data_IF_788251690464
#
_entry.id   IF_788251690464
#
_cell.length_a   1.000
_cell.length_b   1.000
_cell.length_c   1.000
_cell.angle_alpha   90.00
_cell.angle_beta   90.00
_cell.angle_gamma   90.00
#
_symmetry.space_group_name_H-M   'P 1'
#
loop_
_entity.id
_entity.type
_entity.pdbx_description
1 polymer ?
#
# COMPACT_ATOMS: atom_id res chain seq x y z
N UNK A 1 62.80 -27.97 -21.73
CA UNK A 1 62.54 -26.59 -20.78
C UNK A 1 60.97 -26.47 -20.82
N UNK A 2 60.39 -26.83 -19.72
CA UNK A 2 58.63 -26.37 -19.99
C UNK A 2 58.53 -25.14 -19.43
N UNK A 3 57.41 -24.51 -19.94
CA UNK A 3 56.55 -23.31 -19.23
C UNK A 3 55.11 -23.79 -18.97
N UNK A 4 55.31 -23.84 -17.97
CA UNK A 4 54.20 -23.60 -17.03
C UNK A 4 53.26 -22.58 -17.27
N UNK A 5 52.30 -22.49 -18.33
CA UNK A 5 51.47 -21.29 -18.08
C UNK A 5 50.31 -21.37 -17.10
N UNK A 6 50.20 -20.69 -16.15
CA UNK A 6 49.08 -21.09 -14.77
C UNK A 6 48.29 -20.23 -15.35
N UNK A 7 47.17 -20.44 -16.16
CA UNK A 7 45.97 -19.49 -16.55
C UNK A 7 45.55 -19.99 -15.02
N UNK A 8 44.96 -19.27 -14.28
CA UNK A 8 45.17 -18.47 -13.17
C UNK A 8 43.56 -17.94 -13.72
N UNK A 9 42.59 -18.86 -13.70
CA UNK A 9 41.47 -18.52 -14.39
C UNK A 9 40.51 -17.54 -12.83
N UNK A 10 40.84 -16.56 -13.16
CA UNK A 10 39.95 -15.60 -12.29
C UNK A 10 38.72 -15.61 -12.68
N UNK A 11 37.90 -16.65 -11.67
CA UNK A 11 37.03 -16.89 -11.53
C UNK A 11 36.36 -15.50 -10.99
N UNK A 12 36.02 -14.71 -11.52
CA UNK A 12 35.65 -13.44 -11.00
C UNK A 12 33.64 -14.34 -10.48
N UNK A 13 33.94 -14.38 -9.34
CA UNK A 13 32.27 -14.61 -8.92
C UNK A 13 32.37 -13.06 -8.65
N UNK A 14 31.62 -12.68 -9.91
CA UNK A 14 30.41 -11.91 -10.02
C UNK A 14 29.55 -12.05 -8.89
N UNK A 15 29.72 -11.49 -7.67
CA UNK A 15 28.49 -11.36 -6.89
C UNK A 15 27.39 -10.77 -7.51
N UNK A 16 26.86 -11.66 -8.27
CA UNK A 16 25.39 -11.29 -8.75
C UNK A 16 24.62 -10.47 -8.01
N UNK A 17 24.63 -9.19 -8.07
CA UNK A 17 24.58 -8.14 -6.19
C UNK A 17 23.12 -8.29 -5.77
N UNK A 18 23.29 -8.59 -4.58
CA UNK A 18 22.42 -9.44 -3.66
C UNK A 18 21.40 -7.85 -3.64
N UNK A 19 21.09 -7.97 -5.00
CA UNK A 19 19.96 -6.66 -5.29
C UNK A 19 18.78 -7.55 -4.32
N UNK A 20 18.69 -6.85 -2.97
CA UNK A 20 17.67 -7.17 -2.04
C UNK A 20 16.28 -7.00 -2.84
N UNK A 21 16.11 -8.32 -3.94
CA UNK A 21 14.39 -8.03 -4.55
C UNK A 21 13.43 -7.62 -3.08
N UNK A 22 13.27 -6.58 -2.81
CA UNK A 22 12.27 -6.18 -1.42
C UNK A 22 11.30 -6.98 -1.67
N UNK A 23 11.15 -7.96 -1.26
CA UNK A 23 9.77 -9.03 -1.15
C UNK A 23 8.81 -7.64 -1.25
N UNK A 24 7.61 -8.26 -2.13
CA UNK A 24 6.57 -7.61 -2.36
C UNK A 24 5.13 -8.15 -1.81
N UNK A 25 4.06 -7.43 -1.28
CA UNK A 25 3.35 -8.03 -1.06
C UNK A 25 1.69 -7.48 -1.12
N UNK A 26 0.54 -7.72 -1.32
CA UNK A 26 -0.87 -6.71 -2.27
C UNK A 26 -1.55 -6.55 -0.53
N UNK A 27 -2.25 -5.71 -1.14
CA UNK A 27 -3.17 -5.00 -0.32
C UNK A 27 -4.52 -5.11 -1.12
N UNK A 28 -5.66 -5.81 -0.89
CA UNK A 28 -7.17 -5.10 -1.60
C UNK A 28 -8.07 -5.05 -0.33
N UNK A 29 -9.02 -4.44 -0.66
CA UNK A 29 -10.34 -4.43 0.31
C UNK A 29 -11.49 -3.00 -0.80
N UNK A 30 -11.92 -2.62 0.38
CA UNK A 30 -13.50 -1.66 -0.30
C UNK A 30 -12.81 -0.34 0.66
N UNK A 31 -13.53 1.02 0.44
CA UNK A 31 -13.00 2.00 0.65
C UNK A 31 -14.77 2.54 1.24
N UNK A 32 -15.26 2.42 2.18
CA UNK A 32 -16.32 3.37 2.46
C UNK A 32 -16.30 4.43 3.20
N UNK A 33 -17.16 5.25 2.82
CA UNK A 33 -17.22 6.93 3.22
C UNK A 33 -18.62 6.95 4.14
N UNK A 34 -18.65 7.83 5.38
CA UNK A 34 -19.72 8.08 6.30
C UNK A 34 -19.33 8.48 7.30
N UNK A 35 -20.83 9.33 7.95
CA UNK A 35 -21.77 8.92 7.88
C UNK A 35 -22.41 9.83 5.95
N UNK A 36 -23.41 9.44 5.33
CA UNK A 36 -24.01 9.68 4.55
C UNK A 36 -24.96 10.97 4.55
N UNK A 37 -25.37 10.87 6.11
CA UNK A 37 -26.78 11.41 6.38
C UNK A 37 -26.33 12.02 7.64
N UNK A 38 -26.82 13.11 8.48
CA UNK A 38 -26.64 13.51 9.58
C UNK A 38 -27.13 12.48 10.52
N UNK A 39 -28.05 11.79 10.83
CA UNK A 39 -29.06 11.05 11.28
C UNK A 39 -29.22 9.15 10.53
N UNK A 40 -28.28 8.28 10.76
CA UNK A 40 -28.62 6.96 10.67
C UNK A 40 -29.48 6.63 11.21
N UNK A 41 -30.11 5.99 10.27
CA UNK A 41 -31.23 5.13 10.55
C UNK A 41 -31.52 3.67 10.53
N UNK A 42 -31.67 2.79 11.42
CA UNK A 42 -31.61 1.73 11.75
C UNK A 42 -32.38 0.97 10.68
N UNK A 43 -31.68 0.10 9.78
CA UNK A 43 -32.02 -0.65 8.67
C UNK A 43 -31.66 -0.06 7.31
N UNK A 44 -31.22 1.16 7.40
CA UNK A 44 -30.39 2.11 6.59
C UNK A 44 -28.98 2.09 6.06
N UNK A 45 -28.53 2.05 5.29
CA UNK A 45 -27.03 2.14 5.29
C UNK A 45 -26.75 3.51 5.37
N UNK A 46 -25.50 3.80 6.00
CA UNK A 46 -25.45 5.01 6.56
C UNK A 46 -23.76 5.63 6.10
N UNK A 47 -23.38 4.18 5.39
CA UNK A 47 -22.31 4.60 4.63
C UNK A 47 -22.50 4.19 3.18
N UNK A 48 -21.07 4.49 2.12
CA UNK A 48 -21.78 3.83 0.77
C UNK A 48 -20.13 4.05 0.10
N UNK A 49 -19.91 2.90 -0.69
CA UNK A 49 -18.55 2.73 -1.21
C UNK A 49 -17.69 4.23 -1.66
N UNK A 50 -16.31 4.65 -1.20
CA UNK A 50 -16.44 6.01 -1.91
C UNK A 50 -15.27 5.41 -3.18
N UNK A 51 -16.03 6.19 -4.58
CA UNK A 51 -15.97 5.72 -5.76
C UNK A 51 -14.20 6.93 -5.88
N UNK A 52 -13.20 6.91 -7.00
CA UNK A 52 -12.38 7.24 -7.61
C UNK A 52 -11.63 8.33 -6.04
N UNK A 53 -11.01 7.46 -5.56
CA UNK A 53 -10.51 8.17 -4.31
C UNK A 53 -9.05 7.38 -3.93
N UNK A 54 -8.45 8.30 -3.97
CA UNK A 54 -6.27 7.63 -4.26
C UNK A 54 -6.07 7.89 -2.51
N UNK A 55 -5.08 6.61 -2.44
CA UNK A 55 -4.58 6.21 -1.08
C UNK A 55 -3.33 6.53 -1.89
N UNK A 56 -2.48 7.06 -0.57
CA UNK A 56 -1.24 7.43 -0.86
C UNK A 56 -0.61 6.35 0.51
N UNK A 57 0.67 5.28 -0.12
CA UNK A 57 0.91 4.37 0.60
C UNK A 57 2.20 5.23 0.78
N UNK A 58 3.04 5.37 2.71
CA UNK A 58 3.90 6.34 2.48
C UNK A 58 5.06 6.23 3.96
N UNK A 59 5.81 6.05 3.31
CA UNK A 59 7.02 5.65 4.23
C UNK A 59 7.90 6.68 4.34
N UNK A 60 8.16 7.17 5.93
CA UNK A 60 8.91 8.15 6.11
C UNK A 60 8.96 9.05 5.32
N UNK A 61 7.54 9.77 5.39
CA UNK A 61 7.14 10.65 4.51
C UNK A 61 6.75 11.11 2.83
N UNK A 62 7.87 9.36 2.65
CA UNK A 62 7.81 9.36 1.02
C UNK A 62 7.36 8.37 0.48
N UNK A 63 6.18 9.02 -0.44
CA UNK A 63 4.81 7.98 -1.06
C UNK A 63 5.63 7.14 -1.97
N UNK A 64 4.97 5.85 -1.32
CA UNK A 64 5.66 4.20 -2.00
C UNK A 64 4.65 3.89 -3.09
N UNK A 65 3.93 4.57 -2.79
CA UNK A 65 2.53 3.20 -4.33
C UNK A 65 1.27 4.30 -3.62
N UNK A 66 0.44 3.96 -4.83
CA UNK A 66 -0.90 4.35 -4.88
C UNK A 66 -2.38 3.74 -5.56
N UNK A 67 -3.03 3.92 -4.53
CA UNK A 67 -4.12 3.13 -5.01
C UNK A 67 -5.24 3.86 -5.45
N UNK A 68 -6.41 3.86 -6.39
CA UNK A 68 -7.85 4.44 -6.67
C UNK A 68 -8.35 3.46 -6.74
N UNK A 69 -9.64 3.83 -5.90
CA UNK A 69 -10.88 3.21 -6.01
C UNK A 69 -11.39 3.06 -7.52
N UNK A 70 -12.23 1.99 -7.49
CA UNK A 70 -13.29 2.20 -8.93
C UNK A 70 -14.58 2.21 -8.31
N UNK A 71 -15.53 2.16 -8.92
CA UNK A 71 -16.65 2.74 -9.03
C UNK A 71 -17.62 1.89 -7.55
N UNK A 72 -16.89 0.46 -6.98
CA UNK A 72 -17.30 -0.03 -5.69
C UNK A 72 -16.72 0.32 -5.03
N UNK A 73 -15.47 1.50 -4.89
CA UNK A 73 -15.08 1.17 -3.82
C UNK A 73 -13.97 0.83 -3.63
N UNK A 74 -13.67 -0.24 -4.90
CA UNK A 74 -12.81 -1.44 -4.79
C UNK A 74 -11.09 -0.90 -5.12
N UNK A 75 -10.25 -1.05 -4.30
CA UNK A 75 -8.88 -0.95 -3.98
C UNK A 75 -7.95 -2.03 -4.24
N UNK A 76 -6.98 -2.15 -5.38
CA UNK A 76 -5.43 -3.14 -5.04
C UNK A 76 -4.28 -2.45 -5.48
N UNK A 77 -3.47 -3.04 -4.40
CA UNK A 77 -2.11 -2.41 -4.82
C UNK A 77 -1.15 -3.13 -4.12
N UNK A 78 0.23 -3.19 -4.88
CA UNK A 78 1.21 -3.80 -4.22
C UNK A 78 2.16 -3.36 -4.14
N UNK A 79 2.58 -3.18 -2.74
CA UNK A 79 3.27 -2.66 -1.85
C UNK A 79 4.90 -3.62 -1.61
N UNK A 80 5.87 -2.89 -1.36
CA UNK A 80 6.75 -3.43 -1.03
C UNK A 80 6.65 -4.05 0.40
N UNK A 81 6.95 -4.75 1.08
CA UNK A 81 6.90 -5.45 2.28
C UNK A 81 6.99 -4.54 3.47
N UNK A 82 6.34 -4.35 4.50
CA UNK A 82 6.61 -3.16 5.58
C UNK A 82 5.08 -2.68 5.96
N UNK A 83 6.05 -1.10 6.79
CA UNK A 83 4.92 -0.32 7.71
C UNK A 83 4.49 0.74 6.49
N UNK A 84 3.03 1.17 6.64
CA UNK A 84 2.91 2.32 5.57
C UNK A 84 2.11 3.04 6.90
N UNK A 85 2.37 4.52 6.22
CA UNK A 85 1.31 5.21 6.37
C UNK A 85 0.28 5.56 5.60
N UNK A 86 -0.94 5.66 5.51
CA UNK A 86 -1.75 5.79 3.91
C UNK A 86 -2.54 7.44 4.29
N UNK A 87 -2.65 7.82 3.84
CA UNK A 87 -3.45 9.61 3.52
C UNK A 87 -4.17 9.88 2.23
N UNK A 88 -5.03 10.78 2.32
CA UNK A 88 -5.01 11.27 0.93
C UNK A 88 -4.23 11.87 0.23
N UNK A 89 -4.44 12.61 -0.85
CA UNK A 89 -3.57 13.93 -1.51
C UNK A 89 -3.55 14.90 -0.76
N UNK A 90 -4.70 15.52 -0.52
CA UNK A 90 -5.31 17.36 0.03
C UNK A 90 -4.55 16.74 1.50
N UNK A 91 -4.16 15.60 2.13
CA UNK A 91 -3.74 15.77 3.33
C UNK A 91 -2.02 15.82 3.43
N UNK A 92 -1.12 16.48 4.03
CA UNK A 92 -0.33 16.79 4.34
C UNK A 92 0.51 15.88 5.77
N UNK A 93 0.01 15.69 6.16
CA UNK A 93 0.24 14.76 7.33
C UNK A 93 -0.83 13.57 7.41
N UNK A 94 -0.75 12.58 8.22
CA UNK A 94 -1.84 10.96 8.41
C UNK A 94 -3.06 11.68 8.49
N UNK A 95 -3.63 11.26 7.18
CA UNK A 95 -5.28 11.45 7.43
C UNK A 95 -6.01 11.18 8.31
N UNK A 96 -6.55 12.01 9.66
CA UNK A 96 -7.29 11.65 10.83
C UNK A 96 -8.52 10.93 10.59
N UNK A 97 -9.10 11.34 8.98
CA UNK A 97 -10.48 10.63 8.38
C UNK A 97 -10.77 9.47 8.18
N UNK A 98 -9.18 8.80 7.40
CA UNK A 98 -9.50 7.84 7.32
C UNK A 98 -8.76 6.70 8.31
N UNK A 99 -9.03 5.91 8.21
CA UNK A 99 -9.18 4.46 9.18
C UNK A 99 -9.30 3.72 8.32
N UNK A 100 -8.10 2.03 8.86
CA UNK A 100 -6.98 2.79 9.34
C UNK A 100 -5.99 3.43 8.57
N UNK A 101 -5.18 4.26 9.06
CA UNK A 101 -3.99 5.31 8.61
C UNK A 101 -2.42 4.56 8.44
N UNK A 102 -2.62 3.31 9.11
CA UNK A 102 -1.94 2.83 9.03
C UNK A 102 -1.72 0.91 8.95
N UNK A 103 -0.72 0.80 7.67
CA UNK A 103 -1.41 -0.52 7.51
C UNK A 103 -0.02 -1.85 7.46
N UNK A 104 0.18 -3.27 7.56
CA UNK A 104 0.91 -3.43 7.63
C UNK A 104 0.97 -4.18 5.95
N UNK A 105 1.73 -4.44 5.42
CA UNK A 105 2.14 -5.23 4.13
C UNK A 105 3.11 -6.41 4.48
N UNK A 106 2.57 -7.88 4.36
CA UNK A 106 3.24 -8.85 4.44
C UNK A 106 3.64 -9.52 2.93
N UNK A 107 5.03 -9.61 3.17
CA UNK A 107 5.53 -10.48 1.79
C UNK A 107 4.80 -11.65 1.31
N UNK A 108 5.02 -11.57 0.25
CA UNK A 108 4.43 -12.88 -0.79
C UNK A 108 2.85 -13.24 -0.06
N UNK A 109 2.24 -12.33 0.42
CA UNK A 109 0.87 -12.65 0.50
C UNK A 109 -0.05 -11.37 0.62
N UNK A 110 -1.51 -11.92 0.05
CA UNK A 110 -2.86 -11.03 -0.13
C UNK A 110 -3.25 -10.51 1.27
N UNK A 111 -3.09 -9.27 1.72
CA UNK A 111 -4.21 -8.89 2.82
C UNK A 111 -5.27 -8.16 2.45
N UNK A 112 -5.99 -8.76 2.82
CA UNK A 112 -7.32 -7.54 2.73
C UNK A 112 -7.61 -6.75 3.89
N UNK A 113 -7.62 -5.18 3.67
CA UNK A 113 -7.92 -4.22 4.54
C UNK A 113 -8.85 -3.31 3.65
N UNK A 114 -9.89 -2.73 5.11
CA UNK A 114 -11.23 -2.39 4.19
C UNK A 114 -10.75 -0.75 5.12
N UNK A 115 -10.95 0.33 4.24
CA UNK A 115 -10.74 1.56 4.78
C UNK A 115 -11.70 2.12 4.98
N UNK A 116 -12.33 3.05 6.01
CA UNK A 116 -13.25 4.42 6.17
C UNK A 116 -12.76 5.86 6.28
N UNK A 117 -13.44 6.41 5.67
CA UNK A 117 -13.24 8.09 5.58
C UNK A 117 -14.26 8.49 6.28
N UNK A 118 -14.39 9.32 7.30
CA UNK A 118 -15.23 9.95 8.04
C UNK A 118 -15.42 11.66 7.05
N UNK A 119 -16.96 11.63 6.64
CA UNK A 119 -17.60 12.26 5.90
C UNK A 119 -17.47 14.03 6.36
N UNK A 120 -17.07 13.84 8.37
CA UNK A 120 -17.45 15.06 9.04
C UNK A 120 -19.20 15.43 8.82
N UNK A 121 -19.82 14.80 8.24
CA UNK A 121 -21.39 14.61 8.21
C UNK A 121 -22.13 14.57 10.02
N UNK A 122 -22.39 15.71 10.11
CA UNK A 122 -23.07 15.50 11.71
C UNK A 122 -24.37 16.08 12.06
#
# INVERSE_FOLDING_TARGET
MRLVVYLSSLALAVAAGAQATTARGTLMGTVMRGPITPVCAIEQPCDEPAPNVTLLFTRNGTVVGRAVTGQNGRYRVRLPAGAYAVRRPSATTIDKRLAPNRVWVAAARTRRIDFSIDTGIR
#
